data_IF_742863538736
#
_entry.id   IF_742863538736
#
_cell.length_a   1.000
_cell.length_b   1.000
_cell.length_c   1.000
_cell.angle_alpha   90.00
_cell.angle_beta   90.00
_cell.angle_gamma   90.00
#
_symmetry.space_group_name_H-M   'P 1'
#
loop_
_entity.id
_entity.type
_entity.pdbx_description
1 polymer ?
#
# COMPACT_ATOMS: atom_id res chain seq x y z
N UNK A 1 6.95 -18.26 -20.75
CA UNK A 1 7.02 -17.33 -20.21
C UNK A 1 6.18 -16.86 -19.30
N UNK A 2 5.86 -17.27 -17.96
CA UNK A 2 5.08 -16.17 -16.98
C UNK A 2 6.27 -15.83 -16.21
N UNK A 3 7.49 -16.53 -15.89
CA UNK A 3 8.35 -15.54 -15.01
C UNK A 3 9.09 -14.68 -15.92
N UNK A 4 8.30 -14.01 -17.05
CA UNK A 4 9.37 -12.97 -17.67
C UNK A 4 8.26 -11.72 -17.41
N UNK A 5 7.20 -12.15 -17.45
CA UNK A 5 6.25 -11.01 -16.97
C UNK A 5 6.48 -10.29 -16.27
N UNK A 6 6.86 -10.49 -14.79
CA UNK A 6 6.54 -9.42 -13.52
C UNK A 6 8.04 -8.77 -13.85
N UNK A 7 9.74 -9.15 -14.52
CA UNK A 7 10.02 -8.32 -15.14
C UNK A 7 10.44 -6.63 -15.59
N UNK A 8 9.17 -6.99 -16.25
CA UNK A 8 8.63 -5.81 -16.92
C UNK A 8 7.80 -4.89 -15.94
N UNK A 9 7.03 -4.93 -15.05
CA UNK A 9 6.39 -4.35 -14.21
C UNK A 9 6.72 -3.17 -13.28
N UNK A 10 6.35 -2.30 -13.07
CA UNK A 10 7.64 -0.97 -12.65
C UNK A 10 5.86 -0.51 -11.78
N UNK A 11 6.03 0.28 -10.70
CA UNK A 11 5.21 0.65 -9.97
C UNK A 11 5.11 2.08 -10.73
N UNK A 12 2.58 1.65 -10.90
CA UNK A 12 2.81 3.46 -12.04
C UNK A 12 2.01 4.53 -11.41
N UNK A 13 2.08 4.13 -9.85
CA UNK A 13 1.71 5.65 -9.24
C UNK A 13 3.23 6.03 -8.32
N UNK A 14 2.71 7.54 -8.00
CA UNK A 14 3.53 7.83 -6.90
C UNK A 14 3.01 8.70 -5.75
N UNK A 15 3.27 8.40 -4.54
CA UNK A 15 3.32 8.76 -3.65
C UNK A 15 2.17 10.31 -3.37
N UNK A 16 2.47 11.02 -4.27
CA UNK A 16 1.93 12.82 -4.29
C UNK A 16 0.16 12.22 -4.93
N UNK A 17 -0.09 11.08 -5.42
CA UNK A 17 -1.54 11.21 -6.28
C UNK A 17 -1.88 10.80 -5.37
N UNK A 18 -3.45 11.53 -5.57
CA UNK A 18 -4.87 11.27 -4.93
C UNK A 18 -4.96 9.69 -5.30
N UNK A 19 -6.11 9.43 -5.09
CA UNK A 19 -6.91 7.95 -6.08
C UNK A 19 -7.16 7.62 -6.54
N UNK A 20 -7.95 8.75 -7.55
CA UNK A 20 -8.17 9.17 -8.66
C UNK A 20 -7.50 9.15 -9.70
N UNK A 21 -6.16 9.97 -9.22
CA UNK A 21 -4.99 9.80 -10.58
C UNK A 21 -4.20 8.83 -10.19
N UNK A 22 -3.95 8.09 -9.08
CA UNK A 22 -3.68 6.52 -9.27
C UNK A 22 -4.22 5.60 -10.35
N UNK A 23 -5.76 5.65 -10.37
CA UNK A 23 -6.57 4.84 -11.17
C UNK A 23 -6.55 5.05 -12.66
N UNK A 24 -6.16 6.67 -13.05
CA UNK A 24 -5.58 6.74 -14.18
C UNK A 24 -4.23 7.07 -14.72
N UNK A 25 -3.47 6.75 -13.67
CA UNK A 25 -1.91 6.34 -14.24
C UNK A 25 -1.88 4.48 -14.56
N UNK A 26 -2.60 3.60 -13.91
CA UNK A 26 -2.77 2.55 -14.04
C UNK A 26 -3.73 2.15 -15.18
N UNK A 27 -4.18 3.12 -16.01
CA UNK A 27 -5.13 2.84 -17.10
C UNK A 27 -4.18 2.86 -17.67
N UNK A 28 -4.66 1.57 -19.20
CA UNK A 28 -3.10 1.23 -20.02
C UNK A 28 -2.58 0.33 -19.50
N UNK A 29 -2.19 0.22 -18.16
CA UNK A 29 -1.21 -0.67 -17.53
C UNK A 29 -1.56 -2.49 -17.65
N UNK A 30 -0.98 -3.85 -17.54
CA UNK A 30 -1.36 -4.89 -17.64
C UNK A 30 -2.09 -5.29 -16.88
N UNK A 31 -2.22 -4.27 -15.73
CA UNK A 31 -2.96 -4.42 -14.37
C UNK A 31 -3.99 -4.12 -14.16
N UNK A 32 -5.20 -4.44 -14.10
CA UNK A 32 -6.31 -4.18 -14.09
C UNK A 32 -6.99 -3.79 -12.72
N UNK A 33 -7.91 -2.58 -12.52
CA UNK A 33 -8.34 -2.61 -11.05
C UNK A 33 -10.07 -1.81 -11.49
N UNK A 34 -10.87 -2.95 -10.31
CA UNK A 34 -12.23 -2.53 -10.32
C UNK A 34 -12.49 -2.61 -8.87
N UNK A 35 -13.52 -1.82 -9.05
CA UNK A 35 -14.26 -1.58 -7.24
C UNK A 35 -15.42 -2.38 -7.29
N UNK A 36 -15.30 -3.16 -6.02
CA UNK A 36 -16.82 -3.82 -5.51
C UNK A 36 -16.54 -4.08 -4.23
N UNK A 37 -17.96 -5.10 -3.75
CA UNK A 37 -18.15 -4.99 -2.20
C UNK A 37 -17.58 -5.79 -2.10
N UNK A 38 -16.71 -5.77 -0.83
CA UNK A 38 -15.57 -6.38 -0.47
C UNK A 38 -16.57 -7.12 1.45
N UNK A 39 -16.21 -7.88 1.97
CA UNK A 39 -16.33 -8.49 3.54
C UNK A 39 -15.65 -7.12 4.40
N UNK A 40 -15.84 -6.99 5.44
CA UNK A 40 -15.68 -5.75 6.33
C UNK A 40 -14.05 -5.96 6.70
N UNK A 41 -13.29 -7.07 6.57
CA UNK A 41 -11.67 -7.08 6.60
C UNK A 41 -11.14 -7.25 5.88
N UNK A 42 -11.53 -6.96 4.44
CA UNK A 42 -11.12 -6.99 3.32
C UNK A 42 -10.98 -5.22 2.33
N UNK A 43 -9.81 -4.89 2.63
CA UNK A 43 -9.99 -3.57 1.98
C UNK A 43 -9.40 -3.83 0.46
N UNK A 44 -8.32 -4.84 -0.11
CA UNK A 44 -8.16 -5.14 -1.58
C UNK A 44 -8.08 -6.65 -1.66
N UNK A 45 -8.25 -6.82 -3.27
CA UNK A 45 -7.59 -7.88 -3.32
C UNK A 45 -6.89 -8.29 -4.59
N UNK A 46 -5.90 -8.53 -4.60
CA UNK A 46 -4.82 -8.69 -6.29
C UNK A 46 -4.98 -10.49 -5.99
N UNK A 47 -4.97 -11.17 -7.88
CA UNK A 47 -5.67 -12.25 -8.30
C UNK A 47 -4.22 -12.31 -9.01
N UNK A 48 -3.56 -12.84 -9.63
CA UNK A 48 -2.18 -12.73 -10.46
C UNK A 48 -2.70 -13.58 -11.30
N UNK A 49 -3.46 -14.41 -11.56
CA UNK A 49 -3.68 -15.24 -13.14
C UNK A 49 -4.49 -13.95 -13.77
N UNK A 50 -5.37 -13.44 -13.23
CA UNK A 50 -6.04 -12.46 -13.92
C UNK A 50 -5.93 -11.24 -13.90
N UNK A 51 -4.18 -11.01 -13.60
CA UNK A 51 -3.60 -9.31 -13.25
C UNK A 51 -5.06 -8.08 -12.69
N UNK A 52 -5.36 -8.75 -12.05
CA UNK A 52 -7.01 -8.00 -11.52
C UNK A 52 -7.22 -7.56 -9.86
N UNK A 53 -6.90 -6.61 -9.55
CA UNK A 53 -7.02 -5.63 -8.35
C UNK A 53 -8.45 -5.54 -7.76
N UNK A 54 -9.02 -6.00 -6.97
CA UNK A 54 -10.69 -5.56 -6.32
C UNK A 54 -9.91 -4.75 -5.46
N UNK A 55 -10.93 -3.11 -5.42
CA UNK A 55 -10.47 -2.36 -4.21
C UNK A 55 -12.36 -2.12 -4.03
N UNK A 56 -12.16 -2.46 -2.16
CA UNK A 56 -13.53 -2.15 -1.64
C UNK A 56 -14.23 -0.72 -1.74
N UNK A 57 -15.33 -0.98 -2.36
CA UNK A 57 -16.19 0.24 -2.78
C UNK A 57 -16.45 1.50 -1.82
N UNK A 58 -16.86 0.82 -0.59
CA UNK A 58 -17.20 1.53 0.45
C UNK A 58 -16.52 2.22 1.33
N UNK A 59 -14.95 2.19 1.21
CA UNK A 59 -13.93 2.98 2.07
C UNK A 59 -13.74 4.43 1.36
N UNK A 60 -13.08 4.85 1.86
CA UNK A 60 -12.67 6.42 1.88
C UNK A 60 -11.50 6.57 0.73
N UNK A 61 -11.76 8.12 -0.05
CA UNK A 61 -10.50 7.61 -0.78
C UNK A 61 -9.02 7.62 -0.71
N UNK A 62 -8.67 8.18 0.63
CA UNK A 62 -7.50 7.68 1.49
C UNK A 62 -7.36 6.13 1.79
N UNK A 63 -8.56 5.68 2.32
CA UNK A 63 -8.17 3.97 2.40
C UNK A 63 -7.80 3.55 1.11
N UNK A 64 -8.74 3.96 -0.24
CA UNK A 64 -8.50 3.20 -1.63
C UNK A 64 -7.58 3.35 -2.28
N UNK A 65 -6.69 4.55 -1.83
CA UNK A 65 -5.52 5.11 -2.15
C UNK A 65 -4.63 3.83 -1.35
N UNK A 66 -4.08 3.74 -0.35
CA UNK A 66 -3.48 2.97 0.54
C UNK A 66 -3.69 1.63 0.10
N UNK A 67 -5.20 1.30 0.07
CA UNK A 67 -4.96 -0.53 -0.57
C UNK A 67 -4.80 -0.83 -1.82
N UNK A 68 -4.78 0.27 -3.04
CA UNK A 68 -3.95 0.21 -4.11
C UNK A 68 -2.66 0.41 -3.88
N UNK A 69 -2.23 0.89 -3.69
CA UNK A 69 -0.83 0.65 -3.08
C UNK A 69 0.10 -0.26 -3.24
N UNK A 70 -0.89 -0.86 -1.52
CA UNK A 70 -0.42 -2.32 -1.26
C UNK A 70 -0.75 -3.24 -2.02
N UNK A 71 -1.96 -3.78 -3.09
CA UNK A 71 -2.33 -4.79 -4.16
C UNK A 71 -1.65 -4.21 -5.25
N UNK A 72 -0.38 -3.07 -5.43
CA UNK A 72 0.03 -2.89 -6.63
C UNK A 72 1.45 -3.78 -6.90
N UNK A 73 2.03 -3.49 -4.87
CA UNK A 73 3.01 -4.50 -4.52
C UNK A 73 3.23 -5.63 -4.60
N UNK A 74 1.60 -6.35 -4.59
CA UNK A 74 1.72 -7.96 -5.34
C UNK A 74 1.60 -8.26 -6.34
N UNK A 75 0.94 -7.04 -7.20
CA UNK A 75 1.36 -7.10 -9.01
C UNK A 75 2.70 -7.14 -8.94
N UNK A 76 3.79 -6.29 -8.39
CA UNK A 76 5.11 -6.29 -8.43
C UNK A 76 5.53 -7.45 -8.63
N UNK A 77 5.35 -8.36 -7.41
CA UNK A 77 5.64 -9.33 -7.01
C UNK A 77 5.56 -10.44 -7.78
N UNK A 78 4.28 -10.29 -8.67
CA UNK A 78 3.54 -11.10 -9.03
C UNK A 78 2.90 -12.43 -7.80
N UNK A 79 2.47 -11.95 -7.00
CA UNK A 79 1.85 -13.01 -5.92
C UNK A 79 0.80 -12.66 -5.63
N UNK A 80 -0.50 -13.74 -5.49
CA UNK A 80 -1.79 -13.26 -4.62
C UNK A 80 -1.85 -12.62 -3.48
N UNK A 81 -2.41 -11.85 -3.08
CA UNK A 81 -2.62 -10.92 -1.87
C UNK A 81 -3.11 -11.88 -0.99
N UNK A 82 -4.04 -12.88 -1.41
CA UNK A 82 -5.00 -14.08 -0.47
C UNK A 82 -4.78 -15.62 -0.42
N UNK A 83 -3.41 -15.47 -0.99
CA UNK A 83 -2.60 -17.25 -0.87
C UNK A 83 -2.70 -17.24 0.24
N UNK A 84 -2.71 -18.50 0.67
CA UNK A 84 -2.34 -19.45 1.94
C UNK A 84 -0.63 -19.44 2.35
N UNK A 85 -0.18 -19.95 1.74
CA UNK A 85 1.17 -19.95 1.48
C UNK A 85 2.35 -19.04 1.11
N UNK A 86 2.72 -18.70 2.58
CA UNK A 86 3.80 -17.70 2.78
C UNK A 86 2.92 -15.91 2.53
N UNK A 87 2.14 -16.50 3.08
CA UNK A 87 1.06 -15.46 3.00
C UNK A 87 1.68 -14.25 4.08
N UNK A 88 2.39 -14.88 5.42
CA UNK A 88 2.48 -14.17 6.53
C UNK A 88 4.02 -13.13 6.13
N UNK A 89 4.85 -13.70 4.91
CA UNK A 89 6.15 -13.27 4.64
C UNK A 89 5.82 -12.03 3.63
N UNK A 90 4.81 -12.34 2.52
CA UNK A 90 4.47 -11.90 1.33
C UNK A 90 3.96 -10.64 1.62
N UNK A 91 2.82 -11.15 2.41
CA UNK A 91 2.08 -9.54 3.30
C UNK A 91 2.89 -8.60 4.13
N UNK A 92 3.35 -8.88 4.86
CA UNK A 92 4.63 -7.93 5.84
C UNK A 92 5.43 -7.32 4.64
N UNK A 93 6.31 -7.95 4.00
CA UNK A 93 6.82 -7.38 3.26
C UNK A 93 6.21 -6.23 1.91
N UNK A 94 5.02 -6.21 1.86
CA UNK A 94 3.98 -5.76 0.29
C UNK A 94 4.07 -4.58 1.52
N UNK A 95 3.65 -4.98 3.07
CA UNK A 95 3.48 -3.96 3.95
C UNK A 95 4.55 -2.77 4.26
N UNK A 96 5.44 -3.28 4.08
CA UNK A 96 6.76 -2.85 4.64
C UNK A 96 6.53 -1.74 3.45
N UNK A 97 7.07 -1.95 2.00
CA UNK A 97 6.96 -1.44 1.13
C UNK A 97 5.75 -0.54 0.75
N UNK A 98 4.39 -0.71 1.11
CA UNK A 98 3.81 0.34 1.18
C UNK A 98 3.86 1.32 1.77
N UNK A 99 4.20 1.04 3.27
CA UNK A 99 4.35 2.74 4.49
C UNK A 99 5.71 3.05 3.73
N UNK A 100 6.48 2.74 3.19
CA UNK A 100 7.92 3.31 2.77
C UNK A 100 7.89 4.16 2.07
N UNK A 101 6.55 3.45 0.68
CA UNK A 101 6.58 4.32 -1.43
C UNK A 101 5.36 5.12 -0.03
N UNK A 102 4.85 5.54 0.60
CA UNK A 102 3.29 6.37 0.75
C UNK A 102 4.10 7.37 1.50
N UNK A 103 4.64 7.12 2.69
CA UNK A 103 5.76 7.86 4.05
C UNK A 103 6.73 8.45 3.45
N UNK A 104 6.89 9.90 3.14
CA UNK A 104 7.88 10.61 3.18
C UNK A 104 8.72 10.92 4.13
N UNK A 105 9.98 10.39 4.77
CA UNK A 105 10.39 10.44 6.25
C UNK A 105 10.27 12.32 6.43
N UNK A 106 10.57 12.81 5.82
CA UNK A 106 10.72 14.01 6.11
C UNK A 106 9.53 14.96 6.68
N UNK A 107 8.28 14.52 6.11
CA UNK A 107 6.92 14.97 6.57
C UNK A 107 6.73 14.05 7.21
N UNK A 108 6.80 12.92 7.85
CA UNK A 108 6.24 12.08 9.13
C UNK A 108 7.31 12.80 10.17
N UNK A 109 8.71 13.36 10.23
CA UNK A 109 9.21 13.61 11.11
C UNK A 109 8.63 15.05 11.31
N UNK A 110 8.00 16.07 10.70
CA UNK A 110 6.94 17.44 10.37
C UNK A 110 5.64 16.90 11.46
N UNK A 111 5.48 15.99 10.87
CA UNK A 111 3.59 15.65 11.14
C UNK A 111 4.01 15.57 12.92
N UNK A 112 5.19 14.32 13.06
CA UNK A 112 5.22 14.19 14.51
C UNK A 112 5.64 15.44 15.54
N UNK A 113 6.44 16.06 15.15
CA UNK A 113 6.36 17.58 15.90
C UNK A 113 5.32 18.58 16.16
N UNK A 114 4.86 18.19 14.82
CA UNK A 114 3.15 19.37 14.78
C UNK A 114 2.29 18.74 15.87
N UNK A 115 1.68 17.77 15.70
CA UNK A 115 0.99 16.80 16.31
C UNK A 115 1.44 16.42 17.34
N UNK A 116 2.63 16.36 18.29
CA UNK A 116 2.79 15.92 19.08
C UNK A 116 2.42 14.41 19.18
N UNK A 117 2.87 13.55 18.18
CA UNK A 117 3.23 11.77 18.07
C UNK A 117 1.10 11.15 18.06
N UNK A 118 0.38 12.57 17.98
CA UNK A 118 -0.99 12.09 17.81
C UNK A 118 -1.34 11.37 16.27
N UNK A 119 -1.53 9.80 16.72
CA UNK A 119 -1.18 8.92 15.65
C UNK A 119 -2.79 9.17 14.43
N UNK A 120 -3.87 9.33 14.43
CA UNK A 120 -4.86 10.30 13.71
C UNK A 120 -4.81 11.16 13.18
N UNK A 121 -4.15 12.29 13.94
CA UNK A 121 -4.22 13.44 13.10
C UNK A 121 -2.95 13.54 11.99
N UNK A 122 -1.91 12.69 12.49
CA UNK A 122 -0.82 12.81 11.55
C UNK A 122 -1.53 12.47 10.37
N UNK A 123 -2.33 11.05 10.57
CA UNK A 123 -2.59 10.48 9.81
C UNK A 123 -3.36 11.35 8.12
N UNK A 124 -4.41 12.11 9.09
CA UNK A 124 -4.64 13.11 8.24
C UNK A 124 -4.07 13.91 7.46
N UNK A 125 -3.28 14.58 8.34
CA UNK A 125 -2.44 15.51 7.14
C UNK A 125 -1.76 14.73 6.31
N UNK A 126 -1.24 13.57 6.57
CA UNK A 126 -0.57 12.95 5.50
C UNK A 126 -0.96 12.10 4.69
N UNK A 127 -2.20 11.93 4.90
CA UNK A 127 -3.18 11.34 3.33
C UNK A 127 -2.64 9.65 3.68
N UNK A 128 -2.89 9.31 4.45
CA UNK A 128 -2.27 7.68 4.41
C UNK A 128 -3.50 7.32 6.48
N UNK A 129 -3.59 6.18 6.18
CA UNK A 129 -4.26 5.46 6.67
C UNK A 129 -3.19 5.52 7.94
N UNK A 130 -4.22 5.56 9.48
CA UNK A 130 -3.18 5.06 10.74
C UNK A 130 -2.90 4.02 11.10
N UNK A 131 -3.41 2.89 10.17
CA UNK A 131 -2.73 1.05 9.78
C UNK A 131 -1.58 1.55 9.46
N UNK A 132 -1.24 2.53 8.55
CA UNK A 132 -0.20 2.43 7.62
C UNK A 132 0.83 3.19 8.26
N UNK A 133 0.49 3.73 9.46
CA UNK A 133 1.24 4.61 9.94
C UNK A 133 2.17 4.34 11.23
N UNK A 134 1.18 3.18 11.64
CA UNK A 134 1.45 1.91 12.43
C UNK A 134 2.85 0.92 12.24
N UNK A 135 2.17 0.49 10.46
CA UNK A 135 3.23 0.20 10.07
C UNK A 135 4.60 0.99 9.85
N UNK A 136 4.79 1.91 9.14
CA UNK A 136 6.07 3.14 9.47
C UNK A 136 6.82 3.04 10.94
N UNK A 137 5.78 3.28 11.81
CA UNK A 137 6.33 3.04 13.02
C UNK A 137 7.22 1.72 13.66
N UNK A 138 6.61 0.62 13.34
CA UNK A 138 7.54 -0.47 13.44
C UNK A 138 8.70 -0.77 12.64
N UNK A 139 8.66 -0.16 11.32
CA UNK A 139 9.93 -0.04 11.03
C UNK A 139 11.01 0.60 11.05
N UNK A 140 10.27 1.36 11.67
CA UNK A 140 11.51 2.85 12.32
C UNK A 140 11.61 2.16 13.70
N UNK A 141 11.40 1.22 14.36
CA UNK A 141 11.33 0.58 15.88
C UNK A 141 12.43 -0.15 15.35
N UNK A 142 12.27 -0.98 14.20
CA UNK A 142 13.37 -2.01 13.79
C UNK A 142 14.64 -1.36 13.32
N UNK A 143 14.55 -0.36 12.90
CA UNK A 143 15.62 0.04 11.50
C UNK A 143 16.74 0.74 13.09
N UNK A 144 16.06 0.95 14.05
CA UNK A 144 17.05 2.36 15.42
C UNK A 144 18.01 1.04 15.75
N UNK A 145 19.49 1.58 16.07
CA UNK A 145 20.36 0.83 16.17
C UNK A 145 20.63 0.37 17.57
N UNK A 146 20.46 -0.54 18.06
CA UNK A 146 20.78 -1.21 19.08
C UNK A 146 22.10 -1.00 19.73
N UNK A 147 21.98 0.00 20.35
CA UNK A 147 22.83 0.69 21.48
C UNK A 147 22.51 1.33 22.89
N UNK A 148 22.34 1.21 23.19
CA UNK A 148 21.54 1.96 24.27
C UNK A 148 22.09 2.12 25.26
#
# INVERSE_FOLDING_TARGET
MLAAASYDRQMPVSRDMTYEQMLGAVDGQQVHVIEASLDDKTSGIYCEAVQTIIIDEHMTDVQKRCSLTHELFHWLHADDSHAEYGKSHAEWRVRRETAMFLIDPADYVQAEREYDGEIYQMSCEMDVTVFLLEDYRRILEYSQPLHS
#
